data_IF_774499193969
#
_entry.id   IF_774499193969
#
_cell.length_a   1.000
_cell.length_b   1.000
_cell.length_c   1.000
_cell.angle_alpha   90.00
_cell.angle_beta   90.00
_cell.angle_gamma   90.00
#
_symmetry.space_group_name_H-M   'P 1'
#
loop_
_entity.id
_entity.type
_entity.pdbx_description
1 polymer ?
#
# COMPACT_ATOMS: atom_id res chain seq x y z
N UNK A 1 -26.93 -12.53 -8.26
CA UNK A 1 -25.58 -12.66 -7.95
C UNK A 1 -24.66 -12.66 -7.05
N UNK A 2 -23.84 -13.24 -7.15
CA UNK A 2 -23.08 -13.72 -5.28
C UNK A 2 -22.41 -12.43 -4.82
N UNK A 3 -22.32 -12.23 -3.75
CA UNK A 3 -21.64 -10.89 -3.52
C UNK A 3 -19.92 -11.62 -3.17
N UNK A 4 -19.28 -10.46 -2.94
CA UNK A 4 -17.78 -11.13 -2.89
C UNK A 4 -17.67 -11.62 -1.60
N UNK A 5 -18.55 -11.73 -1.10
CA UNK A 5 -18.33 -12.15 0.79
C UNK A 5 -18.71 -13.99 0.91
N UNK A 6 -19.72 -14.03 -0.01
CA UNK A 6 -20.25 -15.26 -0.59
C UNK A 6 -19.26 -16.10 -1.41
N UNK A 7 -18.36 -15.52 -2.46
CA UNK A 7 -17.16 -15.77 -3.01
C UNK A 7 -15.88 -16.28 -2.41
N UNK A 8 -15.67 -15.19 -1.35
CA UNK A 8 -14.77 -16.06 -0.84
C UNK A 8 -14.79 -16.57 0.85
N UNK A 9 -14.02 -17.42 1.05
CA UNK A 9 -13.77 -18.56 2.04
C UNK A 9 -14.19 -17.42 3.71
N UNK A 10 -14.45 -17.90 4.89
CA UNK A 10 -15.31 -16.97 6.01
C UNK A 10 -13.92 -17.07 6.31
N UNK A 11 -12.93 -17.93 6.53
CA UNK A 11 -11.83 -17.64 7.13
C UNK A 11 -10.54 -16.32 6.64
N UNK A 12 -10.78 -16.20 5.13
CA UNK A 12 -9.91 -15.20 4.34
C UNK A 12 -10.83 -14.09 4.55
N UNK A 13 -12.00 -14.22 4.74
CA UNK A 13 -12.70 -12.99 4.71
C UNK A 13 -12.72 -12.14 6.50
N UNK A 14 -12.74 -13.22 6.79
CA UNK A 14 -11.97 -12.60 8.94
C UNK A 14 -10.92 -12.14 8.77
N UNK A 15 -9.83 -12.75 7.29
CA UNK A 15 -8.70 -11.79 8.14
C UNK A 15 -8.28 -10.15 8.20
N UNK A 16 -7.84 -9.70 8.96
CA UNK A 16 -7.11 -8.12 9.51
C UNK A 16 -5.86 -8.46 8.11
N UNK A 17 -5.86 -7.12 7.17
CA UNK A 17 -5.18 -6.95 6.30
C UNK A 17 -3.84 -6.24 7.29
N UNK A 18 -3.08 -6.61 7.19
CA UNK A 18 -1.50 -6.21 7.80
C UNK A 18 -1.31 -4.83 7.32
N UNK A 19 -0.55 -4.05 8.25
CA UNK A 19 -0.72 -2.69 7.97
C UNK A 19 0.42 -2.52 8.50
N UNK A 20 1.33 -1.50 8.16
CA UNK A 20 2.96 -1.01 9.05
C UNK A 20 2.75 0.05 9.59
N UNK A 21 4.01 0.13 10.37
CA UNK A 21 3.68 1.67 11.72
C UNK A 21 3.58 2.80 11.00
N UNK A 22 4.19 3.33 9.30
CA UNK A 22 3.63 4.08 8.33
C UNK A 22 2.50 4.69 7.92
N UNK A 23 1.60 3.39 7.99
CA UNK A 23 0.49 3.23 6.98
C UNK A 23 -0.63 3.69 8.96
N UNK A 24 -0.13 3.70 10.19
CA UNK A 24 -1.00 3.79 11.01
C UNK A 24 -0.40 4.73 11.58
N UNK A 25 0.67 5.93 11.14
CA UNK A 25 1.08 6.95 11.04
C UNK A 25 -0.06 8.73 10.96
N UNK A 26 -0.19 9.24 10.87
CA UNK A 26 -1.34 9.68 11.03
C UNK A 26 -1.14 11.83 11.26
N UNK A 27 0.79 11.88 11.73
CA UNK A 27 0.95 12.87 12.48
C UNK A 27 1.32 14.17 11.27
N UNK A 28 2.19 15.01 11.93
CA UNK A 28 3.12 16.27 10.79
C UNK A 28 4.30 14.87 10.10
N UNK A 29 4.68 15.34 8.94
CA UNK A 29 5.60 15.08 8.17
C UNK A 29 7.35 14.91 9.23
N UNK A 30 7.47 13.36 9.36
CA UNK A 30 8.71 13.01 10.30
C UNK A 30 9.70 13.52 9.73
N UNK A 31 10.45 13.87 10.60
CA UNK A 31 12.10 14.86 10.42
C UNK A 31 13.43 13.14 10.42
N UNK A 32 12.93 12.46 11.02
CA UNK A 32 13.87 11.35 11.68
C UNK A 32 12.91 10.11 11.41
N UNK A 33 12.86 9.09 10.73
CA UNK A 33 12.23 7.85 10.14
C UNK A 33 13.10 6.29 11.21
N UNK A 34 12.23 5.81 12.21
CA UNK A 34 12.76 4.72 13.01
C UNK A 34 12.03 3.79 12.68
N UNK A 35 11.10 3.65 11.93
CA UNK A 35 9.74 2.44 11.56
C UNK A 35 10.09 1.67 10.41
N UNK A 36 11.56 1.97 9.89
CA UNK A 36 11.46 0.64 9.20
C UNK A 36 13.30 0.52 9.07
N UNK A 37 13.86 -0.57 8.54
CA UNK A 37 15.35 -0.28 8.37
C UNK A 37 15.53 -0.17 7.03
N UNK A 38 15.65 1.10 7.22
CA UNK A 38 15.77 2.08 5.88
C UNK A 38 17.42 1.83 5.68
N UNK A 39 18.45 2.05 4.62
CA UNK A 39 19.64 2.97 4.25
C UNK A 39 19.23 4.37 4.77
N UNK A 40 20.70 4.87 5.80
CA UNK A 40 20.14 6.44 6.21
C UNK A 40 21.19 7.24 5.77
N UNK A 41 21.39 6.76 4.95
CA UNK A 41 22.02 7.92 3.94
C UNK A 41 20.90 8.33 2.70
N UNK A 42 21.28 9.53 2.70
CA UNK A 42 20.06 10.34 1.84
C UNK A 42 20.02 10.08 0.18
N UNK A 43 20.22 8.88 -0.59
CA UNK A 43 20.37 9.07 -2.01
C UNK A 43 19.04 8.61 -2.06
N UNK A 44 18.22 8.66 -3.30
CA UNK A 44 17.57 8.68 -4.40
C UNK A 44 17.16 6.94 -4.05
N UNK A 45 15.85 6.49 -3.39
CA UNK A 45 14.99 5.37 -3.13
C UNK A 45 15.74 4.73 -2.19
N UNK A 46 16.32 5.46 -1.28
CA UNK A 46 16.81 5.23 0.44
C UNK A 46 15.91 4.30 1.38
N UNK A 47 14.12 5.25 0.77
CA UNK A 47 13.11 4.96 1.62
C UNK A 47 12.01 3.66 1.22
N UNK A 48 11.99 3.39 2.40
CA UNK A 48 10.70 2.30 1.77
C UNK A 48 9.59 3.19 1.27
N UNK A 49 9.18 2.21 0.30
CA UNK A 49 7.55 2.84 -0.64
C UNK A 49 6.63 2.90 0.07
N UNK A 50 5.72 3.63 -0.13
CA UNK A 50 4.30 3.54 0.28
C UNK A 50 3.30 2.84 -0.36
N UNK A 51 3.37 1.80 1.32
CA UNK A 51 2.81 0.65 1.00
C UNK A 51 1.38 -0.21 0.26
N UNK A 52 0.51 1.48 0.00
CA UNK A 52 -0.64 1.81 -0.55
C UNK A 52 -0.10 2.50 -2.40
N UNK A 53 0.82 2.51 -2.29
CA UNK A 53 1.37 3.21 -4.07
C UNK A 53 0.27 4.02 -4.40
N UNK A 54 0.19 5.10 -3.32
CA UNK A 54 -0.74 6.10 -4.12
C UNK A 54 -0.29 6.99 -5.37
N UNK A 55 0.78 7.66 -5.05
CA UNK A 55 1.22 8.28 -6.28
C UNK A 55 1.18 7.50 -7.58
N UNK A 56 1.68 6.34 -7.92
CA UNK A 56 1.86 5.62 -8.89
C UNK A 56 0.52 5.07 -9.27
N UNK A 57 -0.36 4.55 -8.55
CA UNK A 57 -2.03 4.20 -8.69
C UNK A 57 -2.38 5.47 -8.99
N UNK A 58 -2.01 6.83 -9.10
CA UNK A 58 -2.80 8.26 -9.57
C UNK A 58 -2.05 8.07 -10.95
N UNK A 59 -0.77 8.18 -11.19
CA UNK A 59 -0.25 8.13 -12.52
C UNK A 59 -0.99 6.94 -13.54
N UNK A 60 -0.87 5.54 -12.84
CA UNK A 60 -1.55 4.43 -13.93
C UNK A 60 -3.03 4.53 -14.27
N UNK A 61 -3.59 5.82 -13.20
CA UNK A 61 -5.10 6.10 -13.53
C UNK A 61 -5.45 7.02 -14.54
N UNK A 62 -4.65 7.63 -14.78
CA UNK A 62 -4.10 8.90 -15.65
C UNK A 62 -4.22 8.23 -17.24
N UNK A 63 -3.50 7.25 -17.22
CA UNK A 63 -2.74 6.06 -18.50
C UNK A 63 -3.94 5.30 -18.78
N UNK A 64 -4.06 4.75 -18.23
CA UNK A 64 -5.09 3.68 -18.47
C UNK A 64 -6.55 3.83 -18.09
N UNK A 65 -6.96 5.16 -17.62
CA UNK A 65 -8.52 5.63 -17.61
C UNK A 65 -9.76 4.83 -16.89
N UNK A 66 -8.72 4.38 -15.36
CA UNK A 66 -9.85 3.48 -14.91
C UNK A 66 -9.19 4.53 -13.62
N UNK A 67 -10.50 4.23 -12.08
CA UNK A 67 -10.41 4.82 -10.99
C UNK A 67 -9.09 4.26 -10.10
N UNK A 68 -8.35 4.90 -9.16
CA UNK A 68 -6.95 4.31 -8.44
C UNK A 68 -7.94 3.12 -7.77
N UNK A 69 -8.67 3.18 -7.30
CA UNK A 69 -9.41 1.99 -6.83
C UNK A 69 -9.28 0.69 -7.17
N UNK A 70 -9.54 0.71 -8.48
CA UNK A 70 -9.81 -0.56 -9.42
C UNK A 70 -8.13 -0.86 -9.56
N UNK A 71 -7.21 -0.19 -9.25
CA UNK A 71 -5.76 -0.64 -9.30
C UNK A 71 -5.35 -1.34 -8.24
N UNK A 72 -4.65 -2.91 -8.71
CA UNK A 72 -3.82 -3.70 -7.61
C UNK A 72 -2.28 -3.55 -7.91
N UNK A 73 -1.54 -3.01 -7.59
CA UNK A 73 -0.27 -3.72 -8.07
C UNK A 73 0.45 -4.20 -6.80
N UNK A 74 0.85 -5.61 -7.47
CA UNK A 74 1.83 -6.69 -6.44
C UNK A 74 3.51 -6.82 -6.81
N UNK A 75 3.86 -6.55 -6.08
CA UNK A 75 5.44 -7.07 -6.07
C UNK A 75 5.51 -9.20 -6.19
N UNK A 76 5.84 -9.42 -6.93
CA UNK A 76 5.83 -11.19 -6.59
C UNK A 76 5.10 -11.54 -6.27
N UNK A 77 4.95 -12.20 -4.84
CA UNK A 77 4.25 -13.20 -3.43
C UNK A 77 3.92 -12.04 -2.98
N UNK A 78 4.60 -10.84 -2.91
CA UNK A 78 3.71 -10.06 -1.48
C UNK A 78 2.49 -9.15 -2.00
#
# INVERSE_FOLDING_TARGET
>A
MKTLQELTRPNIWRLKPYSSARDEYSGAAASVFLDANENPYNLPHNRYPDPMQRDLKLELSKIKKVAPAHIFLGNGSD
#
